data_IF_790690410700
#
_entry.id   IF_790690410700
#
_cell.length_a   1.000
_cell.length_b   1.000
_cell.length_c   1.000
_cell.angle_alpha   90.00
_cell.angle_beta   90.00
_cell.angle_gamma   90.00
#
_symmetry.space_group_name_H-M   'P 1'
#
loop_
_entity.id
_entity.type
_entity.pdbx_description
1 polymer ?
#
# COMPACT_ATOMS: atom_id res chain seq x y z
N UNK A 1 -2.30 7.15 9.77
CA UNK A 1 -3.74 6.23 8.93
C UNK A 1 -4.87 5.51 10.04
N UNK A 2 -6.01 5.96 9.58
CA UNK A 2 -7.09 5.51 10.54
C UNK A 2 -8.05 5.68 9.01
N UNK A 3 -8.35 4.02 9.19
CA UNK A 3 -9.15 3.73 7.70
C UNK A 3 -10.94 3.59 8.58
N UNK A 4 -11.53 3.79 8.06
CA UNK A 4 -13.06 4.06 8.53
C UNK A 4 -13.87 3.19 8.12
N UNK A 5 -14.46 2.12 8.26
CA UNK A 5 -15.77 1.24 7.59
C UNK A 5 -17.02 2.28 7.29
N UNK A 6 -17.14 3.43 6.62
CA UNK A 6 -18.45 3.99 6.78
C UNK A 6 -19.52 3.29 6.51
N UNK A 7 -20.60 3.16 6.79
CA UNK A 7 -21.76 2.46 7.30
C UNK A 7 -21.64 0.75 7.68
N UNK A 8 -20.58 0.73 8.10
CA UNK A 8 -20.17 -1.09 8.00
C UNK A 8 -19.90 -1.67 6.81
N UNK A 9 -19.42 -1.10 5.38
CA UNK A 9 -19.52 -1.73 4.53
C UNK A 9 -18.11 -1.77 4.28
N UNK A 10 -17.78 -2.81 3.65
CA UNK A 10 -16.01 -3.18 3.54
C UNK A 10 -15.77 -2.81 2.14
N UNK A 11 -16.50 -2.58 0.93
CA UNK A 11 -15.93 -1.87 -0.22
C UNK A 11 -15.72 -0.78 0.29
N UNK A 12 -16.35 0.32 1.47
CA UNK A 12 -15.58 1.15 1.56
C UNK A 12 -14.14 1.56 2.10
N UNK A 13 -13.89 0.36 2.90
CA UNK A 13 -12.47 0.14 3.30
C UNK A 13 -11.60 0.00 2.57
N UNK A 14 -12.46 -0.91 1.37
CA UNK A 14 -11.39 -1.11 0.52
C UNK A 14 -10.89 0.22 -0.34
N UNK A 15 -11.97 1.24 -0.99
CA UNK A 15 -11.89 2.31 -1.26
C UNK A 15 -10.81 3.43 -0.61
N UNK A 16 -10.77 2.94 0.65
CA UNK A 16 -9.66 4.06 1.68
C UNK A 16 -8.11 3.58 1.60
N UNK A 17 -8.16 1.74 1.63
CA UNK A 17 -6.61 1.31 1.10
C UNK A 17 -6.65 1.47 -0.23
N UNK A 18 -7.36 1.53 -1.24
CA UNK A 18 -6.52 2.02 -2.56
C UNK A 18 -6.46 3.20 -2.92
N UNK A 19 -7.04 4.72 -2.16
CA UNK A 19 -6.93 5.97 -1.96
C UNK A 19 -5.06 5.75 -1.24
N UNK A 20 -5.04 5.26 -0.20
CA UNK A 20 -3.61 4.86 0.44
C UNK A 20 -2.53 4.14 0.10
N UNK A 21 -2.88 3.28 -1.66
CA UNK A 21 -1.78 2.57 -1.87
C UNK A 21 -1.50 4.13 -3.08
N UNK A 22 -2.54 4.71 -3.83
CA UNK A 22 -2.14 6.02 -4.70
C UNK A 22 -1.78 7.06 -4.00
N UNK A 23 -1.74 7.26 -2.53
CA UNK A 23 -0.96 8.70 -1.75
C UNK A 23 0.10 7.92 -1.51
N UNK A 24 0.46 6.65 -1.50
CA UNK A 24 2.36 6.09 -1.40
C UNK A 24 2.62 6.26 -2.39
N UNK A 25 4.04 7.56 -2.28
CA UNK A 25 5.42 8.15 -3.90
C UNK A 25 6.37 7.22 -2.76
N UNK A 26 6.68 6.16 -3.36
CA UNK A 26 7.80 5.35 -2.43
C UNK A 26 8.76 6.68 -2.44
N UNK A 27 9.11 6.99 -3.30
CA UNK A 27 10.42 8.24 -3.37
C UNK A 27 10.46 9.19 -2.59
N UNK A 28 8.98 10.28 -2.39
CA UNK A 28 8.68 11.31 -1.37
C UNK A 28 8.38 11.08 -0.39
N UNK A 29 8.13 9.79 0.08
CA UNK A 29 7.90 8.82 1.50
C UNK A 29 9.58 8.63 2.03
N UNK A 30 10.59 7.73 1.23
CA UNK A 30 11.74 7.49 1.82
C UNK A 30 12.53 9.14 1.73
N UNK A 31 12.27 10.00 0.73
CA UNK A 31 12.87 11.26 1.40
C UNK A 31 12.65 12.30 2.62
N UNK A 32 10.82 12.22 3.06
CA UNK A 32 10.48 12.71 4.26
C UNK A 32 10.91 11.74 5.29
N UNK A 33 11.08 10.53 5.57
CA UNK A 33 11.77 9.66 6.29
C UNK A 33 13.32 10.27 6.74
N UNK A 34 13.77 10.04 5.56
CA UNK A 34 15.34 10.54 5.57
C UNK A 34 15.46 12.17 6.57
N UNK A 35 14.75 13.00 6.08
CA UNK A 35 14.54 14.11 6.83
C UNK A 35 14.14 14.17 7.94
N UNK A 36 13.23 13.05 8.67
CA UNK A 36 12.76 13.05 9.74
C UNK A 36 13.37 12.32 10.74
N UNK A 37 14.60 11.04 10.39
CA UNK A 37 15.59 10.40 10.81
C UNK A 37 16.55 10.94 11.12
N UNK A 38 17.14 11.73 10.11
CA UNK A 38 18.43 12.52 9.75
C UNK A 38 19.01 10.99 9.60
N UNK A 39 18.69 10.08 9.00
CA UNK A 39 19.48 9.21 7.92
C UNK A 39 19.64 10.09 6.67
N UNK A 40 21.27 10.36 6.35
CA UNK A 40 22.04 11.40 5.15
C UNK A 40 22.71 10.46 4.33
N UNK A 41 22.38 8.92 4.36
CA UNK A 41 23.12 8.48 3.72
C UNK A 41 22.43 7.62 1.84
N UNK A 42 23.22 7.71 1.23
CA UNK A 42 22.31 7.57 -0.30
C UNK A 42 22.14 5.96 -0.33
N UNK A 43 22.97 5.08 0.36
CA UNK A 43 22.59 3.56 0.53
C UNK A 43 20.64 3.56 1.38
N UNK A 44 20.71 4.67 2.73
CA UNK A 44 20.12 4.19 3.06
C UNK A 44 18.38 4.84 2.31
N UNK A 45 18.30 6.06 1.53
CA UNK A 45 17.59 6.28 0.53
C UNK A 45 16.77 5.39 -0.74
N UNK A 46 17.56 4.54 -1.35
CA UNK A 46 17.59 3.73 -1.90
C UNK A 46 16.79 2.33 -0.94
N UNK A 47 17.23 2.01 0.23
CA UNK A 47 16.61 0.91 0.80
C UNK A 47 14.90 1.28 1.22
N UNK A 48 15.31 2.67 1.52
CA UNK A 48 13.89 3.51 1.98
C UNK A 48 12.61 3.54 0.96
N UNK A 49 13.12 3.66 -0.41
CA UNK A 49 12.18 3.07 -1.32
C UNK A 49 11.72 2.02 -1.59
N UNK A 50 12.60 1.07 -1.37
CA UNK A 50 12.28 -0.22 -1.80
C UNK A 50 11.47 -0.63 -0.24
N UNK A 51 11.51 0.02 0.32
CA UNK A 51 11.06 -0.35 1.99
C UNK A 51 9.14 -0.02 1.42
N UNK A 52 9.38 1.20 1.50
CA UNK A 52 7.84 2.02 1.10
C UNK A 52 7.07 1.51 -0.21
N UNK A 53 8.16 1.10 -1.23
CA UNK A 53 7.42 0.42 -2.45
C UNK A 53 7.28 -1.42 -2.03
N UNK A 54 7.56 -1.93 -1.19
CA UNK A 54 6.95 -3.04 -0.62
C UNK A 54 6.33 -3.39 0.59
N UNK A 55 5.99 -1.86 1.25
CA UNK A 55 4.80 -1.82 1.66
C UNK A 55 3.42 -1.47 1.13
N UNK A 56 3.65 -0.65 0.27
CA UNK A 56 2.68 -0.31 -0.57
C UNK A 56 1.81 -1.27 -1.96
N UNK A 57 2.84 -2.56 -2.07
CA UNK A 57 2.62 -3.39 -2.87
C UNK A 57 1.89 -4.47 -1.71
N UNK A 58 2.26 -4.48 -0.38
CA UNK A 58 1.40 -5.44 0.46
C UNK A 58 0.26 -4.41 1.57
N UNK A 59 0.12 -3.26 1.30
CA UNK A 59 -1.41 -2.87 1.58
C UNK A 59 -2.56 -2.56 0.12
N UNK A 60 -1.68 -2.79 -1.38
CA UNK A 60 -2.55 -3.17 -2.39
C UNK A 60 -3.24 -4.59 -2.09
N UNK A 61 -2.39 -5.78 -1.60
CA UNK A 61 -2.95 -7.03 -1.70
C UNK A 61 -3.99 -7.33 -0.61
N UNK A 62 -3.92 -5.94 0.51
CA UNK A 62 -4.83 -5.86 1.57
C UNK A 62 -6.44 -5.28 0.98
N UNK A 63 -6.38 -4.72 0.19
CA UNK A 63 -7.23 -4.14 -0.65
C UNK A 63 -7.58 -5.34 -1.65
N UNK A 64 -7.12 -5.95 -2.15
CA UNK A 64 -7.69 -7.18 -3.16
C UNK A 64 -8.53 -8.21 -2.34
N UNK A 65 -7.50 -8.68 -1.43
CA UNK A 65 -8.20 -9.85 -0.30
C UNK A 65 -9.47 -8.88 0.58
N UNK A 66 -9.32 -8.05 1.31
CA UNK A 66 -10.95 -7.24 1.43
C UNK A 66 -12.12 -7.26 0.29
N UNK A 67 -11.70 -6.82 -0.60
CA UNK A 67 -12.58 -6.64 -1.86
C UNK A 67 -13.13 -8.14 -2.32
N UNK A 68 -12.23 -9.40 -2.25
CA UNK A 68 -12.54 -10.72 -2.32
C UNK A 68 -13.66 -11.17 -1.20
N UNK A 69 -13.21 -11.09 -0.35
CA UNK A 69 -13.84 -11.24 0.84
C UNK A 69 -15.39 -10.40 1.10
N UNK A 70 -15.33 -8.97 0.40
CA UNK A 70 -16.65 -8.32 0.02
C UNK A 70 -17.39 -9.33 -0.82
N UNK A 71 -17.06 -10.08 -1.79
CA UNK A 71 -17.45 -10.96 -3.00
C UNK A 71 -17.41 -10.50 -4.40
N UNK A 72 -16.55 -9.28 -4.26
CA UNK A 72 -15.42 -8.81 -5.61
C UNK A 72 -14.34 -9.79 -5.89
N UNK A 73 -14.59 -10.13 -6.98
CA UNK A 73 -13.75 -10.94 -7.31
C UNK A 73 -12.21 -10.49 -8.56
N UNK A 74 -11.61 -9.51 -7.54
CA UNK A 74 -10.53 -8.79 -7.74
C UNK A 74 -9.43 -9.68 -8.28
N UNK A 75 -9.03 -10.42 -7.55
CA UNK A 75 -7.50 -11.26 -7.65
C UNK A 75 -7.49 -12.70 -8.53
N UNK A 76 -8.87 -12.65 -9.46
CA UNK A 76 -9.39 -13.49 -10.16
C UNK A 76 -8.47 -13.61 -11.87
N UNK A 77 -8.59 -11.77 -12.04
CA UNK A 77 -8.03 -11.22 -13.21
C UNK A 77 -6.21 -11.21 -13.00
N UNK A 78 -6.00 -11.10 -12.30
CA UNK A 78 -4.52 -11.05 -12.03
C UNK A 78 -3.62 -12.34 -12.72
N UNK A 79 -2.49 -12.01 -13.30
CA UNK A 79 -1.73 -13.52 -13.75
C UNK A 79 -1.04 -14.00 -12.33
N UNK A 80 -1.08 -15.06 -12.49
CA UNK A 80 -0.72 -16.38 -11.51
C UNK A 80 1.11 -15.85 -11.06
N UNK A 81 1.64 -15.23 -12.10
CA UNK A 81 3.14 -14.89 -11.96
C UNK A 81 3.38 -14.01 -10.64
N UNK A 82 2.21 -13.59 -10.23
CA UNK A 82 2.05 -12.24 -9.05
C UNK A 82 1.90 -12.63 -7.65
N UNK A 83 1.81 -13.96 -7.69
CA UNK A 83 1.38 -15.06 -6.27
C UNK A 83 2.57 -15.82 -5.40
N UNK A 84 4.03 -15.77 -6.11
CA UNK A 84 5.38 -15.96 -5.87
C UNK A 84 6.20 -15.01 -5.61
#
# INVERSE_FOLDING_TARGET
FTAEMKDGKLSNLVREIESLVDAIDPETCASEWMIRSGSIAPSHFRQAVQDMDAIRTEVWLLACQLAEADGNAVLADLPWNQWN
#
